data_IF_279774408681
#
_entry.id   IF_279774408681
#
_cell.length_a   1.000
_cell.length_b   1.000
_cell.length_c   1.000
_cell.angle_alpha   90.00
_cell.angle_beta   90.00
_cell.angle_gamma   90.00
#
_symmetry.space_group_name_H-M   'P 1'
#
loop_
_entity.id
_entity.type
_entity.pdbx_description
1 polymer ?
#
# COMPACT_ATOMS: atom_id res chain seq x y z
N UNK A 1 3.14 -7.34 22.65
CA UNK A 1 3.34 -7.50 21.02
C UNK A 1 2.85 -5.86 20.06
N UNK A 2 1.52 -5.36 20.07
CA UNK A 2 0.85 -4.11 19.30
C UNK A 2 1.34 -3.30 19.96
N UNK A 3 1.61 -3.13 20.64
CA UNK A 3 2.55 -1.74 21.58
C UNK A 3 4.18 -1.48 20.89
N UNK A 4 3.98 -2.65 20.76
CA UNK A 4 6.18 -2.53 19.77
C UNK A 4 6.18 -1.98 18.32
N UNK A 5 4.58 -2.54 17.96
CA UNK A 5 4.67 -2.43 16.17
C UNK A 5 4.11 -1.25 16.09
N UNK A 6 3.18 -0.88 17.02
CA UNK A 6 2.80 0.57 16.57
C UNK A 6 3.74 1.74 16.95
N UNK A 7 4.92 1.56 18.07
CA UNK A 7 5.28 2.85 18.03
C UNK A 7 7.19 2.48 17.11
N UNK A 8 7.27 0.87 16.70
CA UNK A 8 8.36 1.16 15.47
C UNK A 8 7.55 1.69 14.08
N UNK A 9 6.22 1.17 13.96
CA UNK A 9 5.96 1.86 12.52
C UNK A 9 5.82 3.61 12.83
N UNK A 10 5.65 4.02 13.81
CA UNK A 10 5.43 5.47 13.73
C UNK A 10 7.30 5.86 13.99
N UNK A 11 8.24 5.32 14.28
CA UNK A 11 9.69 5.90 14.43
C UNK A 11 10.15 5.44 13.11
N UNK A 12 9.79 4.92 12.19
CA UNK A 12 10.31 4.07 10.71
C UNK A 12 10.03 5.05 9.98
N UNK A 13 8.02 5.37 10.01
CA UNK A 13 7.66 6.81 9.46
C UNK A 13 8.08 7.85 9.63
N UNK A 14 8.63 8.43 10.55
CA UNK A 14 9.05 9.81 10.68
C UNK A 14 10.65 9.67 11.02
N UNK A 15 11.56 9.01 10.50
CA UNK A 15 13.19 8.72 10.60
C UNK A 15 13.40 7.49 9.77
N UNK A 16 12.79 7.07 9.02
CA UNK A 16 13.13 6.52 7.94
C UNK A 16 14.02 4.67 8.99
N UNK A 17 14.86 3.53 7.94
CA UNK A 17 14.62 2.56 8.84
C UNK A 17 16.39 2.82 9.36
N UNK A 18 17.19 3.37 8.58
CA UNK A 18 18.74 3.90 9.37
C UNK A 18 18.68 4.54 10.13
N UNK A 19 17.77 5.64 10.23
CA UNK A 19 17.39 6.91 11.20
C UNK A 19 17.01 6.12 12.58
N UNK A 20 16.23 4.91 12.94
CA UNK A 20 15.89 4.30 13.71
C UNK A 20 16.53 3.30 14.46
N UNK A 21 16.92 3.19 15.65
CA UNK A 21 17.49 2.43 16.83
C UNK A 21 16.61 1.73 17.61
N UNK A 22 16.94 0.48 17.69
CA UNK A 22 16.53 -0.50 18.74
C UNK A 22 16.51 0.23 20.22
N UNK A 23 17.01 1.14 20.65
CA UNK A 23 16.79 1.75 22.02
C UNK A 23 15.80 3.00 21.87
N UNK A 24 16.09 3.40 20.69
CA UNK A 24 14.61 4.71 20.60
C UNK A 24 13.61 3.79 20.45
N UNK A 25 12.98 2.57 19.65
CA UNK A 25 12.08 1.93 20.01
C UNK A 25 11.95 1.62 21.88
N UNK A 26 12.37 0.76 22.29
CA UNK A 26 12.57 0.76 23.68
C UNK A 26 11.77 2.14 24.91
N UNK A 27 12.74 3.07 24.37
CA UNK A 27 11.84 4.37 24.78
C UNK A 27 10.66 4.68 24.63
N UNK A 28 10.65 4.71 23.23
CA UNK A 28 8.89 4.35 23.02
C UNK A 28 8.33 4.14 23.54
N UNK A 29 8.53 2.66 23.67
CA UNK A 29 7.60 1.50 24.10
C UNK A 29 7.22 1.51 25.65
N UNK A 30 8.77 2.23 26.46
CA UNK A 30 8.76 1.53 27.95
C UNK A 30 9.33 0.39 28.30
N UNK A 31 9.89 -0.09 27.72
CA UNK A 31 11.11 -1.64 27.44
C UNK A 31 11.83 -1.46 27.81
N UNK A 32 12.91 -2.56 28.36
CA UNK A 32 14.42 -2.51 28.09
C UNK A 32 14.74 -3.12 26.69
N UNK A 33 15.65 -2.78 25.93
CA UNK A 33 16.28 -3.64 25.03
C UNK A 33 16.24 -4.60 24.86
N UNK A 34 16.14 -5.61 26.01
CA UNK A 34 16.42 -7.12 26.16
C UNK A 34 15.23 -7.53 26.60
N UNK A 35 14.11 -6.93 26.60
CA UNK A 35 12.46 -7.31 26.76
C UNK A 35 12.08 -7.06 25.29
N UNK A 36 12.64 -6.27 24.47
CA UNK A 36 12.56 -5.99 22.78
C UNK A 36 12.98 -6.95 21.68
N UNK A 37 14.26 -7.37 22.62
CA UNK A 37 15.17 -8.89 21.95
C UNK A 37 14.59 -9.87 22.69
N UNK A 38 13.65 -10.14 23.43
CA UNK A 38 13.06 -11.50 23.87
C UNK A 38 11.64 -11.46 22.34
N UNK A 39 10.98 -10.52 21.62
CA UNK A 39 10.27 -10.60 20.77
C UNK A 39 10.30 -10.62 19.45
N UNK A 40 11.52 -10.47 19.27
CA UNK A 40 12.17 -9.69 17.63
C UNK A 40 13.65 -9.71 17.92
N UNK A 41 14.28 -11.17 16.95
CA UNK A 41 15.70 -11.32 17.12
C UNK A 41 16.50 -9.98 16.18
N UNK A 42 16.03 -9.07 15.63
CA UNK A 42 16.43 -7.73 15.63
C UNK A 42 16.02 -6.69 14.67
N UNK A 43 16.65 -5.84 14.52
CA UNK A 43 15.24 -4.74 13.93
C UNK A 43 15.19 -4.98 12.69
N UNK A 44 16.02 -5.82 11.79
CA UNK A 44 15.54 -6.15 10.47
C UNK A 44 13.95 -6.89 10.74
N UNK A 45 14.45 -8.00 11.50
CA UNK A 45 13.13 -8.81 12.20
C UNK A 45 11.68 -8.35 12.40
N UNK A 46 12.07 -7.02 12.86
CA UNK A 46 11.06 -6.16 13.34
C UNK A 46 10.18 -5.83 12.28
N UNK A 47 10.96 -5.02 11.31
CA UNK A 47 10.58 -4.84 10.03
C UNK A 47 9.69 -5.05 9.48
N UNK A 48 10.77 -6.95 9.32
CA UNK A 48 10.03 -7.87 8.41
C UNK A 48 8.44 -8.20 8.63
N UNK A 49 8.19 -8.49 10.18
CA UNK A 49 7.34 -8.68 10.74
C UNK A 49 6.13 -7.15 10.27
N UNK A 50 6.77 -6.17 10.22
CA UNK A 50 5.60 -4.84 9.67
C UNK A 50 5.38 -4.70 8.33
N UNK A 51 6.31 -5.39 7.20
CA UNK A 51 6.19 -5.54 6.20
C UNK A 51 5.16 -6.83 6.01
N UNK A 52 5.25 -7.53 6.60
CA UNK A 52 4.16 -8.68 5.99
C UNK A 52 2.68 -8.47 7.03
N UNK A 53 3.02 -7.90 8.04
CA UNK A 53 1.12 -7.23 8.20
C UNK A 53 1.07 -6.61 7.28
N UNK A 54 1.54 -5.37 6.63
CA UNK A 54 0.93 -4.56 5.87
C UNK A 54 0.37 -5.60 4.66
N UNK A 55 1.26 -6.55 4.15
CA UNK A 55 0.50 -7.25 2.98
C UNK A 55 0.05 -8.15 3.59
N UNK A 56 -0.12 -8.97 4.65
CA UNK A 56 -1.96 -9.80 5.02
C UNK A 56 -2.83 -8.76 5.32
N UNK A 57 -3.07 -7.57 5.86
CA UNK A 57 -3.69 -6.76 6.93
C UNK A 57 -4.37 -6.00 5.62
N UNK A 58 -3.57 -5.50 4.48
CA UNK A 58 -4.03 -5.13 3.57
C UNK A 58 -4.32 -5.86 2.06
N UNK A 59 -3.24 -6.28 1.77
CA UNK A 59 -2.85 -6.24 0.08
C UNK A 59 -4.05 -7.58 0.14
N UNK A 60 -3.65 -8.66 1.14
CA UNK A 60 -4.55 -9.99 1.30
C UNK A 60 -6.11 -9.94 1.10
N UNK A 61 -6.31 -8.85 1.91
CA UNK A 61 -8.02 -8.60 2.38
C UNK A 61 -8.27 -7.95 1.10
N UNK A 62 -7.50 -6.90 0.59
CA UNK A 62 -8.30 -6.17 -0.27
C UNK A 62 -8.82 -7.06 -1.63
N UNK A 63 -7.85 -7.95 -1.94
CA UNK A 63 -7.93 -9.06 -3.22
C UNK A 63 -8.70 -9.79 -2.85
N UNK A 64 -9.28 -10.33 -1.55
CA UNK A 64 -9.95 -11.25 -0.83
C UNK A 64 -11.44 -10.89 -1.31
N UNK A 65 -11.71 -9.00 -0.61
CA UNK A 65 -12.83 -8.75 -0.58
C UNK A 65 -13.19 -8.04 -1.78
N UNK A 66 -12.24 -7.58 -2.96
CA UNK A 66 -12.71 -7.51 -4.65
C UNK A 66 -12.79 -8.66 -5.31
N UNK A 67 -12.12 -9.81 -4.86
CA UNK A 67 -12.58 -11.28 -5.90
C UNK A 67 -14.25 -11.88 -5.55
N UNK A 68 -14.53 -11.69 -4.01
CA UNK A 68 -15.94 -11.61 -3.77
C UNK A 68 -16.66 -10.99 -3.89
N UNK A 69 -16.06 -9.50 -4.60
CA UNK A 69 -17.58 -8.70 -4.83
C UNK A 69 -18.17 -8.88 -5.81
N UNK A 70 -19.56 -8.67 -6.07
CA UNK A 70 -20.06 -9.17 -7.31
C UNK A 70 -20.18 -7.96 -8.15
N UNK A 71 -20.89 -8.35 -9.66
CA UNK A 71 -20.26 -7.40 -10.43
C UNK A 71 -19.04 -7.80 -11.53
N UNK A 72 -19.39 -6.79 -12.25
CA UNK A 72 -17.79 -6.56 -13.49
C UNK A 72 -17.13 -6.00 -13.11
N UNK A 73 -16.19 -5.95 -14.59
CA UNK A 73 -14.57 -5.26 -13.77
C UNK A 73 -14.54 -3.88 -12.88
N UNK A 74 -15.32 -3.12 -13.47
CA UNK A 74 -15.27 -1.80 -13.68
C UNK A 74 -16.19 -1.59 -12.13
N UNK A 75 -17.49 -2.66 -11.59
CA UNK A 75 -17.53 -2.54 -10.26
C UNK A 75 -16.86 -3.18 -9.12
N UNK A 76 -15.82 -3.93 -9.86
CA UNK A 76 -14.49 -4.76 -9.08
C UNK A 76 -13.56 -3.11 -8.76
N UNK A 77 -13.12 -2.60 -10.12
CA UNK A 77 -12.29 -1.32 -9.27
C UNK A 77 -12.96 -0.27 -8.29
N UNK A 78 -14.30 -0.37 -8.28
CA UNK A 78 -14.76 0.56 -7.37
C UNK A 78 -14.83 0.07 -6.01
N UNK A 79 -14.83 -1.45 -5.80
CA UNK A 79 -14.48 -1.66 -5.05
C UNK A 79 -13.60 -1.68 -4.24
N UNK A 80 -12.54 -1.92 -5.17
CA UNK A 80 -11.26 -1.66 -5.16
C UNK A 80 -10.61 -0.17 -4.32
N UNK A 81 -10.92 0.88 -4.70
CA UNK A 81 -10.86 2.09 -4.55
C UNK A 81 -11.69 2.46 -3.20
N UNK A 82 -12.72 1.93 -2.95
CA UNK A 82 -13.35 1.90 -1.87
C UNK A 82 -12.68 1.54 -0.66
N UNK A 83 -12.48 0.18 -0.60
CA UNK A 83 -11.75 -0.45 0.66
C UNK A 83 -10.28 -0.18 0.55
N UNK A 84 -9.54 0.36 -0.43
CA UNK A 84 -8.12 1.07 -0.26
C UNK A 84 -8.08 2.34 0.53
N UNK A 85 -9.25 3.27 0.20
CA UNK A 85 -9.40 4.19 1.43
C UNK A 85 -10.09 4.36 2.30
N UNK A 86 -11.00 3.46 2.97
CA UNK A 86 -11.24 3.11 3.90
C UNK A 86 -9.96 2.52 4.79
N UNK A 87 -9.24 1.83 4.71
CA UNK A 87 -7.89 1.01 4.96
C UNK A 87 -7.23 2.09 5.41
N UNK A 88 -6.63 2.76 4.05
CA UNK A 88 -6.00 4.14 4.68
C UNK A 88 -6.15 5.02 5.62
N UNK A 89 -7.41 5.48 5.45
CA UNK A 89 -8.08 6.44 6.72
C UNK A 89 -7.58 5.60 8.32
N UNK A 90 -8.15 3.93 8.45
CA UNK A 90 -8.03 3.88 9.39
C UNK A 90 -6.37 3.10 10.23
N UNK A 91 -5.38 2.72 8.98
CA UNK A 91 -4.39 2.18 9.21
C UNK A 91 -3.52 3.30 8.51
N UNK A 92 -3.36 4.43 8.21
CA UNK A 92 -2.43 4.92 7.36
C UNK A 92 -1.24 5.29 8.00
N UNK A 93 -0.56 5.11 9.32
CA UNK A 93 0.74 4.85 9.64
C UNK A 93 1.56 3.71 8.89
N UNK A 94 0.49 2.78 8.87
CA UNK A 94 0.79 1.15 8.25
C UNK A 94 1.22 1.63 6.65
N UNK A 95 0.63 2.27 5.75
CA UNK A 95 0.35 2.17 4.79
C UNK A 95 1.64 3.36 4.06
N UNK A 96 1.58 4.36 4.92
CA UNK A 96 3.17 5.59 5.16
C UNK A 96 3.97 4.72 5.03
N UNK A 97 4.25 3.78 6.36
CA UNK A 97 5.24 2.84 6.41
C UNK A 97 5.79 2.13 5.06
N UNK A 98 4.76 1.61 4.27
CA UNK A 98 5.24 0.70 3.32
C UNK A 98 5.88 1.76 1.57
N UNK A 99 5.07 2.39 1.53
CA UNK A 99 5.92 3.48 1.30
C UNK A 99 6.95 4.07 1.24
N UNK A 100 6.96 4.33 2.18
CA UNK A 100 8.41 5.01 2.34
C UNK A 100 8.97 4.16 2.69
N UNK A 101 9.53 2.79 3.20
CA UNK A 101 10.53 2.20 3.32
C UNK A 101 10.83 1.26 2.33
N UNK A 102 9.72 0.85 1.16
CA UNK A 102 9.99 0.75 -0.58
C UNK A 102 10.93 1.69 -1.32
N UNK A 103 10.83 3.14 -0.68
CA UNK A 103 10.97 3.89 -1.81
C UNK A 103 12.68 3.89 -0.70
N UNK A 104 12.72 4.02 0.39
CA UNK A 104 14.58 3.91 1.03
C UNK A 104 15.01 2.64 0.17
N UNK A 105 14.79 1.48 0.32
CA UNK A 105 14.92 0.30 0.11
C UNK A 105 15.43 -0.08 -1.93
N UNK A 106 14.55 0.89 -2.83
CA UNK A 106 14.75 0.95 -3.77
C UNK A 106 15.88 0.72 -4.77
N UNK A 107 15.96 -0.73 -5.51
CA UNK A 107 17.17 0.15 -5.90
C UNK A 107 18.74 -0.44 -5.26
N UNK A 108 18.18 -0.86 -3.88
CA UNK A 108 19.44 -1.71 -3.04
C UNK A 108 19.84 -3.23 -3.59
N UNK A 109 20.83 -3.30 -4.86
CA UNK A 109 21.00 -4.60 -5.07
C UNK A 109 21.03 -5.75 -3.95
N UNK A 110 20.10 -6.84 -4.26
CA UNK A 110 20.62 -8.30 -2.84
C UNK A 110 19.86 -7.81 -1.44
N UNK A 111 19.26 -6.70 -1.77
CA UNK A 111 18.86 -6.23 -0.11
C UNK A 111 17.69 -7.56 0.40
N UNK A 112 16.87 -8.04 1.38
CA UNK A 112 16.45 -8.25 1.36
C UNK A 112 14.66 -7.52 1.48
N UNK A 113 14.97 -6.25 1.84
CA UNK A 113 13.59 -5.71 2.18
C UNK A 113 13.11 -4.89 0.66
N UNK A 114 14.08 -5.12 0.17
CA UNK A 114 13.88 -4.66 -1.71
C UNK A 114 12.83 -5.89 -1.99
N UNK A 115 13.80 -7.03 -1.89
CA UNK A 115 13.45 -8.24 -2.29
C UNK A 115 11.87 -8.59 -2.11
N UNK A 116 11.01 -8.59 -0.91
CA UNK A 116 10.68 -8.73 -0.37
C UNK A 116 9.03 -7.20 -0.29
N UNK A 117 9.18 -6.22 -0.70
CA UNK A 117 9.02 -5.39 -1.71
C UNK A 117 8.53 -5.61 -2.95
N UNK A 118 9.44 -5.74 -3.77
CA UNK A 118 9.03 -6.18 -4.99
C UNK A 118 8.38 -7.60 -5.27
N UNK A 119 8.27 -8.56 -4.48
CA UNK A 119 7.27 -9.62 -4.60
C UNK A 119 6.21 -9.57 -4.31
N UNK A 120 5.64 -7.88 -3.55
CA UNK A 120 4.31 -7.34 -3.02
C UNK A 120 3.82 -6.98 -4.00
N UNK A 121 4.64 -5.43 -4.52
CA UNK A 121 4.27 -4.94 -5.54
C UNK A 121 3.93 -5.77 -7.14
N UNK A 122 4.42 -6.80 -7.14
CA UNK A 122 4.30 -7.77 -7.99
C UNK A 122 3.27 -8.53 -8.38
N UNK A 123 2.73 -8.92 -6.66
CA UNK A 123 1.55 -9.39 -6.48
C UNK A 123 0.05 -8.22 -6.84
N UNK A 124 0.80 -7.10 -6.19
CA UNK A 124 -0.60 -6.10 -6.58
C UNK A 124 -0.73 -5.66 -7.87
N UNK A 125 0.38 -5.38 -8.62
CA UNK A 125 0.12 -5.43 -10.27
C UNK A 125 -0.38 -6.42 -10.79
N UNK A 126 0.04 -7.94 -10.78
CA UNK A 126 -0.64 -9.30 -10.84
C UNK A 126 -2.18 -8.79 -10.95
N UNK A 127 -3.02 -8.54 -9.67
CA UNK A 127 -4.05 -8.33 -9.40
C UNK A 127 -4.91 -7.38 -10.18
N UNK A 128 -4.45 -6.37 -10.20
CA UNK A 128 -4.77 -5.06 -10.93
C UNK A 128 -5.27 -5.56 -12.43
N UNK A 129 -3.85 -6.19 -12.79
CA UNK A 129 -3.60 -6.09 -14.65
C UNK A 129 -5.06 -7.33 -14.67
N UNK A 130 -5.50 -8.38 -13.85
CA UNK A 130 -6.42 -9.24 -14.00
C UNK A 130 -7.56 -8.60 -13.81
N UNK A 131 -8.36 -7.79 -13.22
CA UNK A 131 -9.19 -6.70 -13.56
C UNK A 131 -9.29 -6.04 -14.93
N UNK A 132 -8.37 -5.39 -15.03
CA UNK A 132 -8.32 -4.76 -16.03
C UNK A 132 -8.70 -5.64 -17.73
N UNK A 133 -7.67 -6.78 -17.52
CA UNK A 133 -7.81 -7.44 -18.51
C UNK A 133 -9.38 -8.43 -18.77
N UNK A 134 -9.96 -8.49 -17.73
CA UNK A 134 -11.06 -8.63 -17.48
C UNK A 134 -12.37 -8.06 -18.05
N UNK A 135 -11.69 -6.68 -17.63
CA UNK A 135 -13.11 -5.66 -18.40
C UNK A 135 -12.59 -5.34 -19.86
N UNK A 136 -11.52 -5.22 -20.43
CA UNK A 136 -11.35 -5.37 -21.84
C UNK A 136 -12.25 -6.91 -22.22
N UNK A 137 -12.29 -8.06 -21.74
CA UNK A 137 -12.68 -8.89 -22.72
C UNK A 137 -14.55 -8.68 -22.07
N UNK A 138 -14.78 -8.31 -21.32
CA UNK A 138 -16.44 -7.51 -21.16
C UNK A 138 -16.33 -6.75 -22.17
N UNK A 139 -15.69 -6.03 -22.69
CA UNK A 139 -16.00 -4.68 -23.62
C UNK A 139 -16.62 -3.19 -22.63
N UNK A 140 -15.73 -3.63 -21.39
CA UNK A 140 -16.22 -2.58 -20.49
C UNK A 140 -14.76 -1.75 -20.33
N UNK A 141 -13.84 -2.04 -20.43
CA UNK A 141 -12.57 -1.15 -20.66
C UNK A 141 -12.07 -1.03 -21.97
N UNK A 142 -11.09 -0.38 -22.38
CA UNK A 142 -10.92 0.18 -23.64
C UNK A 142 -9.81 -0.88 -23.96
N UNK A 143 -10.17 -1.58 -24.79
CA UNK A 143 -8.75 -2.65 -25.52
C UNK A 143 -7.53 -2.48 -26.10
N UNK A 144 -7.62 -0.74 -26.36
CA UNK A 144 -5.99 -0.13 -26.84
C UNK A 144 -5.48 0.36 -25.54
N UNK A 145 -6.25 0.40 -24.29
CA UNK A 145 -5.23 0.81 -23.03
C UNK A 145 -4.20 -0.12 -22.77
N UNK A 146 -3.34 -0.13 -22.39
CA UNK A 146 -2.06 -0.90 -21.61
C UNK A 146 -2.46 -1.18 -20.58
N UNK A 147 -2.62 -2.47 -20.48
CA UNK A 147 -3.18 -3.01 -18.73
C UNK A 147 -1.84 -3.40 -17.63
N UNK A 148 -0.69 -3.35 -18.25
CA UNK A 148 0.37 -3.35 -17.21
C UNK A 148 0.53 -1.86 -16.70
N UNK A 149 0.54 -1.17 -17.71
CA UNK A 149 0.93 0.67 -17.30
C UNK A 149 -0.32 0.81 -16.45
N UNK A 150 -1.62 0.37 -16.42
CA UNK A 150 -2.92 0.98 -15.96
C UNK A 150 -2.44 0.47 -14.78
N UNK A 151 -2.23 -0.93 -14.09
CA UNK A 151 -1.91 -1.42 -13.14
C UNK A 151 -1.03 -0.58 -12.18
N UNK A 152 0.17 -0.53 -12.58
CA UNK A 152 1.08 0.52 -12.24
C UNK A 152 0.91 1.78 -11.80
N UNK A 153 -0.19 2.59 -12.93
CA UNK A 153 -0.50 3.89 -12.50
C UNK A 153 -1.54 3.96 -11.22
N UNK A 154 -2.15 2.79 -11.01
CA UNK A 154 -3.32 2.90 -9.67
C UNK A 154 -2.30 2.69 -8.67
N UNK A 155 -0.86 2.29 -8.81
CA UNK A 155 -0.24 1.58 -7.42
C UNK A 155 0.31 2.69 -7.14
N UNK A 156 0.97 3.32 -8.21
CA UNK A 156 1.90 5.19 -8.22
C UNK A 156 0.74 6.09 -7.51
N UNK A 157 -0.52 5.95 -8.02
CA UNK A 157 -1.43 6.97 -6.90
C UNK A 157 -1.34 6.58 -5.67
N UNK A 158 -1.76 5.29 -5.08
CA UNK A 158 -2.36 5.02 -4.13
C UNK A 158 -0.70 5.92 -3.33
N UNK A 159 0.49 4.84 -3.71
CA UNK A 159 1.69 6.05 -3.08
C UNK A 159 1.55 7.15 -2.75
N UNK A 160 1.67 7.99 -3.83
CA UNK A 160 1.00 9.38 -4.23
C UNK A 160 0.64 10.17 -3.49
N UNK A 161 -0.40 9.25 -3.26
CA UNK A 161 -1.56 10.10 -2.20
C UNK A 161 -1.66 10.26 -0.59
N UNK A 162 -0.73 8.98 -0.47
CA UNK A 162 -0.09 9.26 1.07
C UNK A 162 0.96 10.07 1.37
N UNK A 163 1.83 10.19 0.26
CA UNK A 163 2.94 11.17 0.58
C UNK A 163 2.17 12.92 0.49
N UNK A 164 1.31 12.89 -0.47
CA UNK A 164 0.99 14.20 -0.66
C UNK A 164 -0.19 14.33 0.54
N UNK A 165 -1.33 13.31 0.77
CA UNK A 165 -1.51 13.66 2.43
C UNK A 165 -0.98 13.97 3.15
N UNK A 166 0.41 13.41 3.46
CA UNK A 166 1.02 13.37 4.66
C UNK A 166 1.41 14.78 5.32
N UNK A 167 2.14 15.48 3.10
CA UNK A 167 2.17 16.92 3.47
C UNK A 167 1.39 17.84 3.43
N UNK A 168 0.37 17.45 2.91
CA UNK A 168 -0.57 18.86 2.93
C UNK A 168 -2.12 18.57 3.76
N UNK A 169 -2.00 18.01 4.97
CA UNK A 169 -3.43 17.68 5.49
C UNK A 169 -4.08 18.78 5.94
N UNK A 170 -3.61 19.98 5.90
CA UNK A 170 -4.91 21.16 6.10
C UNK A 170 -5.14 21.78 4.50
N UNK A 171 -4.92 21.08 3.94
CA UNK A 171 -5.52 21.33 2.17
C UNK A 171 -5.97 20.47 1.53
N UNK A 172 -5.63 19.15 1.58
CA UNK A 172 -6.25 18.00 1.03
C UNK A 172 -7.26 17.36 1.76
N UNK A 173 -8.37 17.32 1.11
CA UNK A 173 -9.38 16.26 1.87
C UNK A 173 -8.75 14.85 1.29
N UNK A 174 -8.80 14.07 1.87
CA UNK A 174 -8.23 12.79 1.59
C UNK A 174 -9.50 11.51 0.62
N UNK A 175 -10.86 11.68 0.94
CA UNK A 175 -12.02 11.50 0.30
C UNK A 175 -11.88 11.90 -1.32
N UNK A 176 -12.01 12.98 -1.32
CA UNK A 176 -12.08 14.15 -2.24
C UNK A 176 -11.37 13.47 -3.25
N UNK A 177 -9.79 13.90 -3.03
CA UNK A 177 -9.15 13.34 -3.52
C UNK A 177 -8.68 11.46 -4.15
N UNK A 178 -9.30 11.01 -3.65
CA UNK A 178 -9.11 9.32 -4.12
C UNK A 178 -10.57 9.47 -4.98
N UNK A 179 -11.83 10.26 -4.76
CA UNK A 179 -12.74 10.32 -5.95
C UNK A 179 -12.15 11.06 -6.92
N UNK A 180 -11.53 11.94 -6.96
CA UNK A 180 -11.31 13.07 -8.17
C UNK A 180 -10.45 11.85 -9.26
N UNK A 181 -9.34 11.51 -8.67
CA UNK A 181 -8.31 10.03 -9.33
C UNK A 181 -9.46 9.25 -9.93
N UNK A 182 -10.18 8.79 -9.05
CA UNK A 182 -11.34 7.57 -10.04
C UNK A 182 -11.80 8.05 -10.85
N UNK A 183 -12.68 9.40 -11.04
CA UNK A 183 -13.49 9.74 -12.27
C UNK A 183 -12.50 9.95 -12.84
N UNK A 184 -11.31 10.57 -13.58
CA UNK A 184 -10.08 10.17 -13.97
C UNK A 184 -9.84 9.29 -14.77
N UNK A 185 -9.41 8.02 -13.64
CA UNK A 185 -8.90 6.47 -14.30
C UNK A 185 -10.16 6.11 -15.02
N UNK A 186 -11.87 6.00 -14.03
CA UNK A 186 -12.91 5.45 -15.25
C UNK A 186 -12.76 6.20 -16.78
N UNK A 187 -12.86 7.52 -16.67
CA UNK A 187 -12.88 8.35 -17.78
C UNK A 187 -11.82 8.11 -18.90
N UNK A 188 -10.80 7.60 -18.35
CA UNK A 188 -9.44 7.60 -19.13
C UNK A 188 -9.78 5.91 -20.06
N UNK A 189 -10.39 4.72 -19.32
CA UNK A 189 -10.09 3.53 -19.15
C UNK A 189 -11.55 2.33 -19.87
N UNK A 190 -12.61 3.54 -19.45
CA UNK A 190 -13.76 2.87 -19.91
C UNK A 190 -14.15 3.13 -21.76
N UNK A 191 -14.36 2.16 -22.21
CA UNK A 191 -15.06 1.90 -24.14
C UNK A 191 -15.97 3.30 -23.97
N UNK A 192 -15.10 4.25 -24.85
CA UNK A 192 -16.02 5.27 -25.52
C UNK A 192 -17.17 4.22 -26.43
N UNK A 193 -18.58 4.81 -26.12
CA UNK A 193 -19.64 4.66 -26.94
C UNK A 193 -19.45 5.94 -27.99
N UNK A 194 -18.92 5.14 -29.34
CA UNK A 194 -18.98 5.22 -30.52
C UNK A 194 -20.55 6.27 -31.02
#
# INVERSE_FOLDING_TARGET
MARILTASTQLFVAHGYHGTSIAAIAKATGLTKGALYAHFSSKEDLLLTLIKKFEVEFLDQLISEVQEAKGGALDKLQHYFNFAAIFAEENRELCLLATIISAEFSGADHDRFDSEFRRIYFKYARFLRRIVEVGKLQGVIDPDVDTHTVAYTIIAFHDGVLLQWQRSRDVLEGPLFVKTFRQLLFHGIEMKKG
#
